data_IF_858539864307
#
_entry.id   IF_858539864307
#
_cell.length_a   1.000
_cell.length_b   1.000
_cell.length_c   1.000
_cell.angle_alpha   90.00
_cell.angle_beta   90.00
_cell.angle_gamma   90.00
#
_symmetry.space_group_name_H-M   'P 1'
#
loop_
_entity.id
_entity.type
_entity.pdbx_description
1 polymer ?
#
# COMPACT_ATOMS: atom_id res chain seq x y z
N UNK A 1 -21.57 17.82 9.47
CA UNK A 1 -21.02 16.49 8.87
C UNK A 1 -18.79 16.34 9.48
N UNK A 2 -19.24 15.48 10.74
CA UNK A 2 -17.66 15.55 10.88
C UNK A 2 -16.64 14.68 10.67
N UNK A 3 -16.99 13.82 9.83
CA UNK A 3 -16.01 12.44 9.70
C UNK A 3 -16.00 12.38 7.89
N UNK A 4 -16.40 13.64 7.15
CA UNK A 4 -15.21 13.28 5.68
C UNK A 4 -14.19 14.35 5.68
N UNK A 5 -13.78 14.65 6.83
CA UNK A 5 -12.64 15.70 6.35
C UNK A 5 -11.44 14.46 7.24
N UNK A 6 -11.70 13.09 8.61
CA UNK A 6 -10.57 12.37 8.48
C UNK A 6 -10.81 11.22 7.29
N UNK A 7 -11.80 10.65 6.60
CA UNK A 7 -12.06 9.71 5.64
C UNK A 7 -10.83 10.77 4.36
N UNK A 8 -11.15 11.90 4.04
CA UNK A 8 -10.54 12.43 3.46
C UNK A 8 -8.42 12.36 3.44
N UNK A 9 -8.15 13.12 4.56
CA UNK A 9 -6.76 12.85 4.91
C UNK A 9 -6.33 11.58 4.99
N UNK A 10 -6.85 10.37 5.09
CA UNK A 10 -6.68 8.92 5.37
C UNK A 10 -6.24 8.51 3.71
N UNK A 11 -7.04 9.22 2.62
CA UNK A 11 -6.61 8.52 1.52
C UNK A 11 -5.82 9.14 0.91
N UNK A 12 -5.12 10.49 1.02
CA UNK A 12 -4.26 11.58 0.62
C UNK A 12 -3.11 10.25 0.36
N UNK A 13 -2.54 9.60 1.51
CA UNK A 13 -1.37 8.97 0.82
C UNK A 13 -1.70 7.60 0.07
N UNK A 14 -2.62 7.18 -0.55
CA UNK A 14 -3.38 6.36 -1.34
C UNK A 14 -3.46 7.03 -2.48
N UNK A 15 -3.90 7.79 -2.88
CA UNK A 15 -3.91 9.58 -3.74
C UNK A 15 -2.59 9.82 -4.42
N UNK A 16 -1.87 10.11 -3.75
CA UNK A 16 -0.27 10.16 -3.87
C UNK A 16 0.18 8.58 -4.27
N UNK A 17 0.03 7.43 -3.99
CA UNK A 17 0.47 6.64 -4.79
C UNK A 17 -0.20 6.12 -6.07
N UNK A 18 -1.27 6.10 -6.71
CA UNK A 18 -2.19 6.12 -7.46
C UNK A 18 -1.99 7.32 -8.46
N UNK A 19 -1.07 8.09 -7.90
CA UNK A 19 -1.23 9.41 -8.92
C UNK A 19 0.36 9.18 -9.57
N UNK A 20 1.29 8.25 -8.74
CA UNK A 20 2.52 7.95 -9.55
C UNK A 20 2.51 6.43 -9.88
N UNK A 21 1.24 5.83 -9.62
CA UNK A 21 1.52 3.99 -10.01
C UNK A 21 0.78 4.32 -11.45
N UNK A 22 1.14 4.78 -12.28
CA UNK A 22 0.39 4.62 -13.66
C UNK A 22 -0.34 3.51 -14.31
N UNK A 23 0.49 1.89 -14.28
CA UNK A 23 0.62 0.99 -14.37
C UNK A 23 -0.24 -0.07 -13.40
N UNK A 24 -1.06 0.62 -11.99
CA UNK A 24 -1.08 -0.46 -11.14
C UNK A 24 -0.31 -1.42 -10.41
N UNK A 25 0.90 -1.66 -10.99
CA UNK A 25 2.43 -2.38 -10.39
C UNK A 25 2.32 -1.96 -8.65
N UNK A 26 2.30 -1.18 -8.11
CA UNK A 26 2.98 -0.93 -6.75
C UNK A 26 1.27 -0.72 -6.28
N UNK A 27 0.00 -0.80 -6.18
CA UNK A 27 -1.05 -1.05 -5.79
C UNK A 27 -1.34 -2.82 -5.45
N UNK A 28 -1.02 -3.25 -6.67
CA UNK A 28 -1.07 -4.75 -6.81
C UNK A 28 -0.34 -5.52 -5.89
N UNK A 29 1.06 -4.96 -5.95
CA UNK A 29 2.35 -5.36 -5.06
C UNK A 29 1.78 -5.08 -3.28
N UNK A 30 1.68 -4.23 -3.55
CA UNK A 30 0.30 -3.16 -1.40
C UNK A 30 -0.47 -4.28 -1.47
N UNK A 31 -1.53 -5.10 -2.12
CA UNK A 31 -2.45 -5.84 -1.81
C UNK A 31 -2.37 -6.80 -1.61
N UNK A 32 -1.11 -7.60 -2.65
CA UNK A 32 -0.30 -8.86 -1.92
C UNK A 32 0.18 -8.93 -1.11
N UNK A 33 1.07 -7.85 -0.37
CA UNK A 33 1.49 -7.84 0.61
C UNK A 33 0.89 -8.27 1.99
N UNK A 34 -0.61 -7.26 1.71
CA UNK A 34 -1.38 -7.34 3.10
C UNK A 34 -1.99 -8.75 3.11
N UNK A 35 -2.85 -9.30 1.35
CA UNK A 35 -2.99 -10.39 1.20
C UNK A 35 -2.19 -11.98 2.13
N UNK A 36 -0.92 -11.67 2.24
CA UNK A 36 0.86 -12.83 2.08
C UNK A 36 0.63 -12.04 3.98
N UNK A 37 -0.03 -11.71 4.82
CA UNK A 37 -0.18 -10.97 5.95
C UNK A 37 0.86 -10.41 6.42
N UNK A 38 1.62 -9.68 5.16
CA UNK A 38 3.18 -8.48 5.14
C UNK A 38 4.42 -9.61 6.06
N UNK A 39 4.30 -10.76 4.90
CA UNK A 39 5.36 -12.08 4.66
C UNK A 39 6.14 -11.56 3.50
N UNK A 40 7.33 -11.52 3.56
CA UNK A 40 8.36 -11.05 2.41
C UNK A 40 8.27 -12.06 1.31
N UNK A 41 8.58 -13.43 1.96
CA UNK A 41 8.60 -14.95 1.09
C UNK A 41 7.50 -15.06 0.63
N UNK A 42 6.46 -15.15 1.49
CA UNK A 42 5.07 -15.03 0.68
C UNK A 42 4.76 -14.51 -0.11
N UNK A 43 4.97 -13.34 -0.25
CA UNK A 43 4.48 -12.16 -1.38
C UNK A 43 4.98 -12.34 -1.98
N UNK A 44 7.04 -12.09 -2.18
CA UNK A 44 7.19 -12.59 -3.61
C UNK A 44 6.96 -13.44 -4.01
N UNK A 45 6.57 -14.72 -3.46
CA UNK A 45 6.30 -15.96 -4.59
C UNK A 45 4.77 -15.74 -5.02
N UNK A 46 3.70 -15.42 -4.56
CA UNK A 46 2.90 -15.09 -5.10
C UNK A 46 2.43 -14.03 -5.71
N UNK A 47 3.73 -12.91 -6.20
CA UNK A 47 4.11 -11.68 -7.68
C UNK A 47 4.76 -12.68 -8.35
N UNK A 48 5.78 -14.09 -8.69
CA UNK A 48 6.43 -14.36 -9.11
C UNK A 48 7.80 -13.55 -9.21
N UNK A 49 8.29 -12.81 -8.18
CA UNK A 49 9.55 -11.56 -8.15
C UNK A 49 10.27 -12.31 -7.19
N UNK A 50 11.36 -11.83 -6.77
CA UNK A 50 12.82 -11.80 -6.35
C UNK A 50 12.40 -11.10 -5.00
N UNK A 51 12.92 -11.54 -3.66
CA UNK A 51 12.64 -10.73 -2.64
C UNK A 51 13.18 -9.58 -2.45
N UNK A 52 14.38 -8.82 -3.11
CA UNK A 52 15.00 -7.96 -3.45
C UNK A 52 13.70 -7.36 -4.27
N UNK A 53 13.55 -7.31 -5.61
CA UNK A 53 11.69 -6.64 -6.04
C UNK A 53 11.20 -6.35 -5.14
N UNK A 54 10.61 -7.45 -4.65
CA UNK A 54 9.52 -6.81 -3.42
C UNK A 54 9.95 -5.57 -2.68
N UNK A 55 11.00 -5.83 -2.50
CA UNK A 55 11.72 -4.78 -1.11
C UNK A 55 12.32 -3.44 -1.90
N UNK A 56 12.43 -3.49 -2.83
CA UNK A 56 12.41 -2.44 -3.47
C UNK A 56 11.07 -1.47 -3.96
N UNK A 57 10.00 -2.36 -4.11
CA UNK A 57 8.21 -1.65 -4.72
C UNK A 57 8.27 -1.24 -3.07
N UNK A 58 7.86 -2.26 -2.13
CA UNK A 58 7.69 -1.39 -0.81
C UNK A 58 8.36 -0.32 0.09
N UNK A 59 9.40 -0.11 -0.79
CA UNK A 59 10.36 1.13 -0.21
C UNK A 59 9.95 2.06 -0.98
N UNK A 60 9.43 1.78 -2.65
CA UNK A 60 8.97 2.77 -3.22
C UNK A 60 7.86 3.40 -2.99
N UNK A 61 6.76 2.30 -1.96
CA UNK A 61 5.52 2.69 -1.73
C UNK A 61 5.61 3.83 -0.14
N UNK A 62 6.10 3.80 0.62
CA UNK A 62 6.77 4.49 1.60
C UNK A 62 7.02 5.54 1.00
N UNK A 63 8.21 5.64 0.34
CA UNK A 63 8.58 6.95 -0.38
C UNK A 63 7.60 7.96 -0.78
N UNK A 64 6.52 7.39 -1.67
CA UNK A 64 5.66 7.93 -2.52
C UNK A 64 4.44 8.60 -1.37
N UNK A 65 3.90 7.69 -0.31
CA UNK A 65 2.70 7.77 0.77
C UNK A 65 3.37 8.44 1.96
N UNK A 66 4.75 8.55 2.11
CA UNK A 66 5.35 9.23 3.07
C UNK A 66 5.34 8.45 4.61
N UNK A 67 4.76 7.12 3.99
CA UNK A 67 4.63 5.94 5.58
C UNK A 67 5.63 5.33 5.53
N UNK A 68 5.78 4.77 6.84
CA UNK A 68 6.87 3.29 7.35
C UNK A 68 6.08 2.52 7.30
N UNK A 69 6.03 1.59 6.37
CA UNK A 69 5.80 0.55 6.31
C UNK A 69 6.59 -0.57 7.00
N UNK A 70 7.40 -0.91 7.86
CA UNK A 70 7.80 -1.14 9.11
C UNK A 70 7.00 -0.94 10.36
N UNK A 71 6.04 0.19 10.22
CA UNK A 71 5.55 1.09 11.72
C UNK A 71 3.46 0.13 11.44
N UNK A 72 3.33 0.01 12.15
CA UNK A 72 2.23 -1.05 12.25
C UNK A 72 0.52 -0.21 11.89
N UNK A 73 0.69 0.78 12.56
CA UNK A 73 0.43 2.16 12.16
C UNK A 73 -0.06 2.66 11.09
N UNK A 74 0.68 2.99 10.35
CA UNK A 74 1.48 3.45 8.81
C UNK A 74 0.55 2.39 8.37
N UNK A 75 1.23 0.97 8.18
CA UNK A 75 0.29 -0.12 7.51
C UNK A 75 -0.99 -0.12 7.56
N UNK A 76 -1.57 -0.22 8.48
CA UNK A 76 -3.03 -0.23 8.92
C UNK A 76 -3.53 0.93 8.66
N UNK A 77 -3.24 2.25 8.37
CA UNK A 77 -4.48 3.35 7.58
C UNK A 77 -4.01 2.92 6.47
N UNK A 78 -2.63 2.03 5.86
CA UNK A 78 -2.58 2.22 4.07
C UNK A 78 -3.55 1.06 3.59
N UNK A 79 -3.30 -0.03 4.68
CA UNK A 79 -4.33 -1.39 4.38
C UNK A 79 -6.14 -0.71 4.30
N UNK A 80 -6.55 0.08 5.22
CA UNK A 80 -7.90 0.75 5.41
C UNK A 80 -7.85 1.01 4.46
N UNK A 81 -7.18 2.62 3.70
CA UNK A 81 -7.29 3.32 2.90
C UNK A 81 -7.46 2.08 1.18
N UNK A 82 -6.58 1.05 0.99
CA UNK A 82 -6.45 0.74 0.24
C UNK A 82 -8.00 -0.29 -0.15
N UNK A 83 -8.52 -0.82 0.82
CA UNK A 83 -10.31 -1.52 1.00
C UNK A 83 -10.69 -0.67 0.49
N UNK A 84 -11.03 1.18 1.42
CA UNK A 84 -12.48 1.49 0.68
C UNK A 84 -11.69 2.10 -0.72
N UNK A 85 -10.55 2.43 -1.18
CA UNK A 85 -10.31 2.37 -2.69
C UNK A 85 -11.28 1.28 -3.64
N UNK A 86 -10.89 0.10 -2.97
CA UNK A 86 -11.79 -1.23 -4.29
C UNK A 86 -13.21 -1.19 -3.89
N UNK A 87 -13.91 -0.83 -2.44
CA UNK A 87 -15.17 -0.32 -2.43
C UNK A 87 -15.81 0.44 -3.63
N UNK A 88 -15.33 1.26 -4.19
CA UNK A 88 -15.92 2.49 -5.26
C UNK A 88 -15.39 1.98 -6.47
#
# INVERSE_FOLDING_TARGET
MRGDWQANELARPLARLKAMDNNGLLRRTLAAWFRHNVQPLATSKALFIHRNTLEYRLNRISELTGLDLGNFDDRLLLYVALQLDEER
#
